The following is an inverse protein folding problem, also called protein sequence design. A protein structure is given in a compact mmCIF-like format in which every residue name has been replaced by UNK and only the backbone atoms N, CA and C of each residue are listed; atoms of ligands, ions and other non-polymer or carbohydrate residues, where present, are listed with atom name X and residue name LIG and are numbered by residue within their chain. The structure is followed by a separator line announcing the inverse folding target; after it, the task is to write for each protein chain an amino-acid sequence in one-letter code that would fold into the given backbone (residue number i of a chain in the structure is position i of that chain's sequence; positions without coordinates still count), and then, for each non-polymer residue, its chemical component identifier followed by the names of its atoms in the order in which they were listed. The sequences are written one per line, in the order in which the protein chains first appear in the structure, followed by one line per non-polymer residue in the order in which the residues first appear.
data_IF_342157677287
#
_entry.id   IF_342157677287
#
_cell.length_a   1.000
_cell.length_b   1.000
_cell.length_c   1.000
_cell.angle_alpha   90.00
_cell.angle_beta   90.00
_cell.angle_gamma   90.00
#
_symmetry.space_group_name_H-M   'P 1'
#
loop_
_entity.id
_entity.type
_entity.pdbx_description
1 polymer ?
#
# COMPACT_ATOMS: atom_id res chain seq x y z
N UNK A 1 40.44 -57.37 -3.07
CA UNK A 1 39.55 -58.29 -1.90
C UNK A 1 38.79 -57.11 -1.35
N UNK A 2 37.59 -56.75 -1.60
CA UNK A 2 36.67 -55.67 -1.35
C UNK A 2 36.30 -56.48 -0.12
N UNK A 3 35.93 -54.51 0.45
CA UNK A 3 34.34 -54.80 1.00
C UNK A 3 34.60 -53.40 1.56
N UNK A 4 33.12 -52.67 1.93
CA UNK A 4 32.87 -51.23 1.81
C UNK A 4 31.62 -50.97 3.30
N UNK A 5 32.25 -50.21 4.10
CA UNK A 5 31.57 -49.67 5.40
C UNK A 5 30.16 -49.20 4.81
N UNK A 6 29.41 -49.93 5.96
CA UNK A 6 27.69 -49.62 5.44
C UNK A 6 26.87 -48.03 6.12
N UNK A 7 26.01 -47.62 5.54
CA UNK A 7 25.47 -46.54 5.77
C UNK A 7 23.91 -47.36 6.43
N UNK A 8 23.20 -46.77 7.50
CA UNK A 8 22.04 -46.83 7.90
C UNK A 8 20.85 -46.69 7.10
N UNK A 9 20.09 -47.59 6.49
CA UNK A 9 19.11 -47.17 6.26
C UNK A 9 17.57 -46.35 6.84
N UNK A 10 17.02 -45.68 5.96
CA UNK A 10 15.97 -44.77 5.86
C UNK A 10 14.48 -45.84 5.94
N UNK A 11 14.06 -46.08 7.15
CA UNK A 11 13.03 -46.47 7.40
C UNK A 11 12.03 -45.34 6.78
N UNK A 12 11.15 -45.74 5.56
CA UNK A 12 10.17 -45.16 5.06
C UNK A 12 8.56 -45.71 5.90
N UNK A 13 8.47 -44.74 6.38
CA UNK A 13 6.97 -44.28 7.28
C UNK A 13 6.13 -43.62 6.29
N UNK A 14 5.05 -44.80 5.41
CA UNK A 14 3.66 -44.11 4.66
C UNK A 14 3.04 -43.57 6.03
N UNK A 15 2.43 -42.66 5.86
CA UNK A 15 1.71 -41.70 6.97
C UNK A 15 0.65 -41.20 5.66
N UNK A 16 -0.62 -41.97 5.82
CA UNK A 16 -1.31 -42.22 4.72
C UNK A 16 -1.84 -40.32 4.34
N UNK A 17 -2.06 -39.97 3.35
CA UNK A 17 -2.52 -38.71 2.51
C UNK A 17 -4.57 -38.47 2.69
N UNK A 18 -4.92 -37.63 3.82
CA UNK A 18 -5.95 -37.97 3.99
C UNK A 18 -6.80 -36.78 2.89
N UNK A 19 -7.12 -37.18 2.04
CA UNK A 19 -7.75 -36.49 1.07
C UNK A 19 -8.72 -35.93 1.66
N UNK A 20 -8.92 -34.59 2.06
CA UNK A 20 -9.97 -33.66 1.95
C UNK A 20 -10.43 -32.72 1.15
N UNK A 21 -11.28 -33.22 0.31
CA UNK A 21 -11.98 -32.43 -0.79
C UNK A 21 -12.97 -31.58 0.44
N UNK A 22 -12.79 -30.57 0.14
CA UNK A 22 -13.76 -29.15 0.68
C UNK A 22 -14.78 -29.01 0.08
N UNK A 23 -15.89 -29.10 0.30
CA UNK A 23 -17.02 -29.34 -0.06
C UNK A 23 -17.60 -27.78 0.22
N UNK A 24 -18.19 -27.08 -1.03
CA UNK A 24 -18.58 -25.74 -1.35
C UNK A 24 -19.81 -25.69 -0.58
N UNK A 25 -20.11 -24.96 0.52
CA UNK A 25 -21.67 -24.24 0.85
C UNK A 25 -21.60 -22.69 1.47
N UNK A 26 -22.50 -22.23 0.71
CA UNK A 26 -22.56 -20.66 0.84
C UNK A 26 -23.38 -20.06 2.04
N UNK A 27 -22.21 -19.07 3.07
CA UNK A 27 -23.47 -17.54 3.19
C UNK A 27 -24.50 -17.95 4.30
N UNK A 28 -24.24 -17.69 5.69
CA UNK A 28 -24.91 -16.54 5.88
C UNK A 28 -24.42 -16.17 7.50
N UNK A 29 -24.28 -14.98 7.42
CA UNK A 29 -23.73 -14.59 9.24
C UNK A 29 -25.15 -14.89 9.95
N UNK A 30 -25.25 -15.14 10.82
CA UNK A 30 -26.45 -15.06 12.21
C UNK A 30 -25.82 -14.09 12.77
N UNK A 31 -26.36 -12.50 13.03
CA UNK A 31 -26.28 -11.75 14.15
C UNK A 31 -27.65 -12.64 15.01
N UNK A 32 -27.21 -12.47 15.78
CA UNK A 32 -28.31 -12.36 17.43
C UNK A 32 -29.44 -11.34 16.96
N UNK A 33 -30.44 -11.42 16.78
CA UNK A 33 -31.37 -10.77 16.78
C UNK A 33 -32.82 -11.04 17.91
N UNK A 34 -32.97 -10.45 18.92
CA UNK A 34 -33.62 -10.81 19.89
C UNK A 34 -35.03 -11.45 19.90
N UNK A 35 -35.40 -12.36 20.35
CA UNK A 35 -37.15 -13.26 20.26
C UNK A 35 -37.57 -12.07 20.75
N UNK A 36 -38.79 -11.71 20.08
CA UNK A 36 -39.91 -11.71 20.73
C UNK A 36 -40.87 -12.16 20.72
N UNK A 37 -41.71 -12.70 21.95
CA UNK A 37 -42.54 -13.74 21.87
C UNK A 37 -43.91 -13.11 21.90
N UNK A 38 -44.68 -13.37 20.08
CA UNK A 38 -45.72 -12.11 20.50
C UNK A 38 -46.81 -13.55 19.91
N UNK A 39 -48.00 -14.05 20.64
CA UNK A 39 -48.49 -14.62 20.64
C UNK A 39 -50.33 -14.52 20.05
N UNK A 40 -50.19 -15.05 18.90
CA UNK A 40 -51.33 -14.76 18.11
C UNK A 40 -51.92 -15.67 16.92
N UNK A 41 -52.19 -16.78 16.96
CA UNK A 41 -53.36 -17.68 15.68
C UNK A 41 -53.53 -16.62 14.68
N UNK A 42 -53.84 -18.04 13.26
CA UNK A 42 -54.23 -17.56 12.05
C UNK A 42 -55.54 -17.09 12.42
N UNK A 43 -55.98 -15.33 12.17
CA UNK A 43 -57.33 -15.47 11.31
C UNK A 43 -57.22 -15.74 9.68
N UNK A 44 -57.52 -16.41 9.43
CA UNK A 44 -58.09 -16.35 7.46
C UNK A 44 -59.01 -15.81 7.63
N UNK A 45 -58.69 -14.23 7.40
CA UNK A 45 -59.35 -13.81 6.69
C UNK A 45 -58.65 -12.01 6.40
N UNK A 46 -58.24 -11.89 4.86
CA UNK A 46 -57.52 -10.62 4.25
C UNK A 46 -56.06 -10.73 3.55
N UNK A 47 -55.79 -11.71 3.36
CA UNK A 47 -54.56 -11.99 2.61
C UNK A 47 -54.59 -11.68 0.99
N UNK A 48 -55.88 -12.15 0.79
CA UNK A 48 -56.37 -11.54 -0.62
C UNK A 48 -56.44 -10.13 -0.73
N UNK A 49 -56.57 -9.09 0.07
CA UNK A 49 -56.77 -7.85 0.20
C UNK A 49 -55.12 -7.14 0.13
N UNK A 50 -54.02 -7.81 0.84
CA UNK A 50 -52.86 -7.26 0.77
C UNK A 50 -52.08 -7.54 -0.01
N UNK A 51 -52.67 -9.14 -0.75
CA UNK A 51 -51.69 -9.51 -2.08
C UNK A 51 -52.03 -8.29 -3.70
N UNK A 52 -53.60 -7.89 -3.49
CA UNK A 52 -53.98 -7.20 -4.55
C UNK A 52 -53.72 -5.59 -4.27
N UNK A 53 -53.03 -5.23 -2.99
CA UNK A 53 -52.65 -4.00 -2.93
C UNK A 53 -51.09 -4.21 -3.14
N UNK A 54 -50.68 -5.16 -2.96
CA UNK A 54 -49.03 -5.02 -3.61
C UNK A 54 -48.79 -5.14 -5.23
N UNK A 55 -49.60 -6.01 -6.21
CA UNK A 55 -49.81 -5.90 -7.43
C UNK A 55 -50.29 -4.97 -7.59
N UNK A 56 -51.34 -3.81 -7.42
CA UNK A 56 -51.57 -2.14 -7.32
C UNK A 56 -50.20 -1.81 -7.51
N UNK A 57 -49.51 -2.05 -6.53
CA UNK A 57 -48.00 -1.16 -6.46
C UNK A 57 -47.55 -1.70 -7.23
N UNK A 58 -46.72 -2.51 -7.90
CA UNK A 58 -45.84 -3.45 -8.69
C UNK A 58 -46.51 -2.76 -9.95
N UNK A 59 -47.68 -2.75 -10.09
CA UNK A 59 -48.26 -2.15 -11.56
C UNK A 59 -48.08 -0.86 -11.68
N UNK A 60 -48.57 -0.26 -10.75
CA UNK A 60 -48.04 1.75 -10.14
C UNK A 60 -46.72 2.01 -10.93
N UNK A 61 -45.74 1.35 -10.01
CA UNK A 61 -43.84 1.21 -9.93
C UNK A 61 -43.50 1.15 -11.97
N UNK A 62 -44.55 -0.21 -12.40
CA UNK A 62 -44.24 -0.19 -13.83
C UNK A 62 -44.33 0.33 -15.04
N UNK A 63 -45.82 0.82 -14.38
CA UNK A 63 -46.33 2.10 -15.41
C UNK A 63 -45.76 3.64 -15.11
N UNK A 64 -44.99 3.79 -14.50
CA UNK A 64 -43.62 5.09 -14.06
C UNK A 64 -42.99 4.82 -15.18
N UNK A 65 -42.36 5.70 -16.20
CA UNK A 65 -41.73 5.88 -17.46
C UNK A 65 -40.35 5.80 -16.59
N UNK A 66 -39.74 4.66 -16.67
CA UNK A 66 -38.31 4.81 -15.97
C UNK A 66 -37.39 5.11 -17.30
N UNK A 67 -37.20 6.59 -17.11
CA UNK A 67 -36.24 7.25 -17.84
C UNK A 67 -34.88 6.81 -17.21
N UNK A 68 -34.69 5.75 -18.02
CA UNK A 68 -33.50 4.87 -17.92
C UNK A 68 -32.34 6.25 -18.69
N UNK A 69 -32.06 7.35 -17.46
CA UNK A 69 -30.99 8.09 -17.14
C UNK A 69 -30.03 6.95 -16.80
N UNK A 70 -29.09 5.60 -17.25
CA UNK A 70 -28.10 5.78 -16.92
C UNK A 70 -27.64 7.13 -17.11
N UNK A 71 -26.73 7.69 -16.20
CA UNK A 71 -25.69 8.36 -16.19
C UNK A 71 -24.77 8.08 -17.25
N UNK A 72 -25.25 8.41 -18.41
CA UNK A 72 -23.71 8.12 -19.35
C UNK A 72 -22.85 8.91 -19.06
N UNK A 73 -21.86 8.63 -18.20
CA UNK A 73 -20.97 9.13 -17.92
C UNK A 73 -20.15 9.70 -19.02
N UNK A 74 -20.16 10.39 -19.61
CA UNK A 74 -20.08 11.51 -20.61
C UNK A 74 -18.50 10.95 -20.90
N UNK A 75 -18.16 10.07 -22.58
CA UNK A 75 -17.23 10.23 -22.61
C UNK A 75 -16.07 11.09 -21.98
N UNK A 76 -15.06 10.91 -21.72
CA UNK A 76 -14.25 12.17 -20.48
C UNK A 76 -13.96 13.13 -21.85
N UNK A 77 -14.78 14.04 -21.93
CA UNK A 77 -14.27 14.80 -23.24
C UNK A 77 -12.56 15.36 -23.31
N UNK A 78 -12.34 14.97 -24.31
CA UNK A 78 -11.02 15.38 -24.44
C UNK A 78 -10.45 16.95 -24.01
N UNK A 79 -10.63 17.19 -22.74
CA UNK A 79 -10.77 18.58 -22.85
C UNK A 79 -9.59 19.47 -23.85
N UNK A 80 -9.92 19.74 -25.01
CA UNK A 80 -9.13 20.05 -26.02
C UNK A 80 -8.28 21.13 -25.75
N UNK A 81 -7.45 20.85 -24.98
CA UNK A 81 -6.03 21.77 -23.99
C UNK A 81 -5.61 22.82 -24.97
N UNK A 82 -6.05 23.20 -25.75
CA UNK A 82 -5.41 24.25 -26.41
C UNK A 82 -5.30 25.54 -25.47
N UNK A 83 -4.63 24.98 -24.00
CA UNK A 83 -4.08 26.01 -23.25
C UNK A 83 -2.70 26.62 -23.98
N UNK A 84 -2.31 28.39 -23.90
CA UNK A 84 -1.46 28.46 -24.32
C UNK A 84 0.18 28.22 -23.58
N UNK A 85 0.57 26.69 -24.22
CA UNK A 85 1.25 26.39 -22.75
C UNK A 85 2.33 27.38 -22.20
N UNK A 86 2.00 28.15 -21.25
CA UNK A 86 3.16 28.68 -20.30
C UNK A 86 4.15 28.27 -20.39
N UNK A 87 5.38 28.72 -20.94
CA UNK A 87 6.86 28.21 -21.22
C UNK A 87 7.46 27.56 -20.38
N UNK A 88 7.16 26.68 -19.74
CA UNK A 88 8.15 25.60 -19.15
C UNK A 88 9.35 25.33 -19.92
N UNK A 89 10.52 25.36 -19.35
CA UNK A 89 11.76 25.13 -20.28
C UNK A 89 11.64 23.77 -20.32
N UNK A 90 13.22 23.24 -20.98
CA UNK A 90 13.15 22.12 -21.33
C UNK A 90 13.20 21.06 -20.20
N UNK A 91 12.10 19.93 -19.75
CA UNK A 91 11.98 19.40 -18.93
C UNK A 91 13.04 18.15 -18.44
N UNK A 92 13.88 18.20 -19.82
CA UNK A 92 14.71 17.18 -19.83
C UNK A 92 15.96 17.34 -19.78
N UNK A 93 17.07 17.14 -18.86
CA UNK A 93 18.16 17.17 -18.01
C UNK A 93 19.52 16.24 -19.19
N UNK A 94 20.30 17.07 -20.00
CA UNK A 94 21.08 16.77 -20.53
C UNK A 94 22.65 16.45 -19.85
N UNK A 95 22.75 14.96 -19.69
CA UNK A 95 23.74 14.59 -18.94
C UNK A 95 25.15 14.25 -19.65
N UNK A 96 25.96 14.51 -19.27
CA UNK A 96 27.14 14.09 -20.64
C UNK A 96 27.53 12.41 -20.25
N UNK A 97 27.58 11.64 -21.29
CA UNK A 97 27.69 10.05 -21.50
C UNK A 97 26.69 9.12 -21.46
N UNK A 98 25.89 10.12 -21.02
CA UNK A 98 23.95 9.95 -22.20
C UNK A 98 23.72 9.21 -23.17
N UNK A 99 23.78 8.22 -23.97
CA UNK A 99 23.07 8.51 -25.69
C UNK A 99 21.87 9.17 -25.45
N UNK A 100 21.90 10.30 -26.89
CA UNK A 100 20.26 10.34 -27.30
C UNK A 100 20.12 10.03 -28.64
N UNK A 101 18.84 9.57 -28.66
CA UNK A 101 18.16 9.27 -29.80
C UNK A 101 17.52 10.65 -30.18
N UNK A 102 17.57 10.62 -31.59
CA UNK A 102 17.05 11.78 -32.13
C UNK A 102 15.33 12.37 -31.87
N UNK A 103 14.51 11.20 -31.79
CA UNK A 103 13.35 11.20 -31.55
C UNK A 103 13.47 11.85 -29.73
N UNK A 104 14.09 11.83 -28.67
CA UNK A 104 14.65 12.02 -27.77
C UNK A 104 14.55 13.57 -27.56
N UNK A 105 14.96 14.06 -28.54
CA UNK A 105 15.31 15.63 -28.73
C UNK A 105 13.89 16.43 -29.36
N UNK A 106 12.60 15.66 -29.30
CA UNK A 106 11.46 16.36 -29.81
C UNK A 106 10.70 17.11 -29.03
N UNK A 107 10.74 18.37 -29.34
CA UNK A 107 9.78 19.14 -28.49
C UNK A 107 8.81 18.55 -27.13
N UNK A 108 7.89 17.42 -27.65
CA UNK A 108 7.12 17.07 -27.08
C UNK A 108 7.57 15.89 -26.32
N UNK A 109 8.90 15.21 -26.50
CA UNK A 109 9.31 14.43 -25.74
C UNK A 109 10.47 15.31 -24.54
N UNK A 110 10.87 16.39 -24.89
CA UNK A 110 11.91 17.42 -23.96
C UNK A 110 10.33 17.91 -23.07
N UNK A 111 9.19 18.09 -23.01
CA UNK A 111 8.76 18.39 -22.43
C UNK A 111 7.43 17.73 -21.70
N UNK A 112 7.76 16.20 -21.91
CA UNK A 112 6.82 15.25 -21.40
C UNK A 112 8.11 15.37 -19.60
N UNK A 113 7.06 15.55 -18.84
CA UNK A 113 7.50 15.11 -17.56
C UNK A 113 6.94 13.90 -17.16
N UNK A 114 7.75 12.82 -16.50
CA UNK A 114 7.58 11.45 -16.17
C UNK A 114 6.37 11.64 -15.50
N UNK A 115 5.60 10.60 -15.42
CA UNK A 115 4.35 10.54 -14.65
C UNK A 115 5.06 10.42 -13.01
N UNK A 116 4.61 10.99 -12.07
CA UNK A 116 4.75 10.19 -10.81
C UNK A 116 3.71 8.98 -10.44
N UNK A 117 4.88 7.98 -10.43
CA UNK A 117 4.68 6.56 -10.49
C UNK A 117 3.99 6.84 -8.42
N UNK A 118 2.70 6.00 -8.45
CA UNK A 118 2.21 6.26 -6.89
C UNK A 118 3.23 5.37 -6.01
N UNK A 119 3.29 5.76 -5.27
CA UNK A 119 3.84 4.82 -4.18
C UNK A 119 3.31 3.80 -3.88
N UNK A 120 3.91 2.30 -3.49
CA UNK A 120 3.78 1.27 -3.62
C UNK A 120 2.79 1.26 -2.57
N UNK A 121 2.03 0.17 -1.73
CA UNK A 121 1.14 0.06 -0.81
C UNK A 121 1.90 -0.32 0.64
N UNK A 122 2.88 -1.52 -0.36
CA UNK A 122 3.75 -2.32 0.62
C UNK A 122 5.03 -1.91 1.14
N UNK A 123 5.32 -0.99 0.03
CA UNK A 123 6.98 -0.87 -0.35
C UNK A 123 7.84 -1.52 -1.13
N UNK A 124 8.86 -1.38 -1.59
CA UNK A 124 9.85 -2.48 -2.52
C UNK A 124 9.77 -3.91 -2.35
N UNK A 125 10.11 -4.48 -2.91
CA UNK A 125 10.68 -6.06 -2.80
C UNK A 125 11.87 -6.06 -2.09
N UNK A 126 12.18 -7.34 -1.43
CA UNK A 126 13.55 -7.54 -0.89
C UNK A 126 14.83 -6.92 -1.55
N UNK A 127 14.72 -7.65 -2.91
CA UNK A 127 15.80 -7.60 -3.79
C UNK A 127 16.13 -6.07 -4.35
N UNK A 128 14.76 -5.26 -4.53
CA UNK A 128 14.88 -3.87 -4.78
C UNK A 128 15.10 -3.14 -3.67
N UNK A 129 14.56 -3.21 -2.34
CA UNK A 129 15.55 -2.64 -1.61
C UNK A 129 16.88 -2.88 -1.23
N UNK A 130 17.21 -4.18 -1.28
CA UNK A 130 18.87 -4.43 -0.80
C UNK A 130 19.80 -3.51 -1.94
N UNK A 131 18.87 -3.07 -3.20
CA UNK A 131 19.89 -2.41 -4.23
C UNK A 131 19.72 -0.85 -3.52
N UNK A 132 19.01 -0.50 -2.77
CA UNK A 132 18.43 1.02 -2.75
C UNK A 132 18.98 1.63 -1.12
N UNK A 133 19.09 0.67 -0.36
CA UNK A 133 18.99 1.05 1.65
C UNK A 133 20.04 1.07 1.47
N UNK A 134 20.80 2.42 1.95
CA UNK A 134 22.10 2.81 2.52
C UNK A 134 22.57 2.02 3.62
N UNK A 135 21.60 1.92 4.56
CA UNK A 135 22.34 0.86 5.60
C UNK A 135 22.88 -0.05 5.38
N UNK A 136 21.95 -0.95 3.70
CA UNK A 136 22.23 -2.52 3.73
C UNK A 136 23.86 -2.29 3.13
N UNK A 137 24.07 -1.20 2.00
CA UNK A 137 25.43 -1.09 1.20
C UNK A 137 26.24 -0.69 1.85
N UNK A 138 26.35 -0.12 2.97
CA UNK A 138 27.42 0.66 4.00
C UNK A 138 27.69 -0.17 5.14
N UNK A 139 26.91 -1.36 5.14
CA UNK A 139 26.70 -2.65 6.23
C UNK A 139 26.62 -1.50 7.70
N UNK A 140 26.16 -0.51 7.86
CA UNK A 140 25.67 -0.32 9.05
C UNK A 140 24.66 -0.38 9.97
N UNK A 141 24.78 -0.88 11.19
CA UNK A 141 23.53 -0.98 12.22
C UNK A 141 22.92 -0.10 13.01
N UNK A 142 22.01 0.94 12.85
CA UNK A 142 21.96 1.99 13.62
C UNK A 142 21.34 1.69 14.90
N UNK A 143 21.40 0.28 14.74
CA UNK A 143 20.19 -0.51 16.75
C UNK A 143 21.24 -0.41 17.06
N UNK A 144 22.19 -1.10 17.23
CA UNK A 144 23.59 -1.36 18.40
C UNK A 144 24.27 -0.87 18.58
N UNK A 145 24.47 -0.32 19.89
CA UNK A 145 25.64 0.52 20.26
C UNK A 145 26.94 -0.32 20.25
N UNK A 146 27.65 -0.52 18.87
CA UNK A 146 28.88 -1.12 19.22
C UNK A 146 29.80 0.24 19.76
N UNK A 147 31.17 -0.63 19.55
CA UNK A 147 32.32 0.71 19.95
C UNK A 147 32.76 1.20 18.96
N UNK A 148 32.79 0.66 17.40
CA UNK A 148 32.59 1.25 15.89
C UNK A 148 31.67 1.94 15.75
N UNK A 149 30.46 1.48 16.07
CA UNK A 149 29.56 2.09 15.01
C UNK A 149 28.38 3.59 16.40
N UNK A 150 28.68 4.36 16.34
CA UNK A 150 27.73 5.12 16.85
C UNK A 150 26.62 5.88 15.80
N UNK A 151 25.99 5.25 15.12
CA UNK A 151 25.04 5.58 13.94
C UNK A 151 23.63 5.85 14.71
N UNK A 152 23.28 5.82 15.90
CA UNK A 152 21.60 5.87 16.17
C UNK A 152 22.33 7.36 17.13
N UNK A 153 23.46 7.78 17.12
CA UNK A 153 23.89 9.18 17.82
C UNK A 153 23.81 10.29 16.86
N UNK A 154 23.98 9.64 15.44
CA UNK A 154 23.70 10.76 14.30
C UNK A 154 22.26 11.29 14.06
N UNK A 155 21.77 12.09 14.78
CA UNK A 155 20.73 12.86 14.47
C UNK A 155 20.36 13.15 13.31
N UNK A 156 21.40 13.66 12.02
CA UNK A 156 21.25 13.87 10.98
C UNK A 156 21.05 12.87 10.13
N UNK A 157 21.66 11.57 9.77
CA UNK A 157 20.90 10.30 9.04
C UNK A 157 19.75 10.03 9.85
N UNK A 158 19.23 9.83 11.07
CA UNK A 158 17.86 9.52 11.03
C UNK A 158 16.46 10.67 11.19
N UNK A 159 17.35 11.76 11.11
CA UNK A 159 15.86 13.11 10.70
C UNK A 159 15.32 12.47 9.26
N UNK A 160 16.49 12.08 8.34
CA UNK A 160 15.99 12.05 6.99
C UNK A 160 14.92 10.73 7.19
N UNK A 161 14.49 9.54 7.96
CA UNK A 161 14.10 8.62 8.50
C UNK A 161 12.39 9.16 9.21
N UNK A 162 12.37 10.37 9.33
CA UNK A 162 10.94 11.16 10.19
C UNK A 162 10.63 12.16 9.51
N UNK A 163 9.11 12.21 9.13
CA UNK A 163 8.22 13.15 8.41
C UNK A 163 8.33 14.27 9.49
N UNK A 164 8.05 15.49 9.32
CA UNK A 164 8.00 16.92 9.17
C UNK A 164 7.66 16.79 10.98
N UNK A 165 6.60 16.28 10.98
CA UNK A 165 5.46 16.27 11.93
C UNK A 165 6.50 15.46 13.22
N UNK A 166 7.78 15.04 13.28
CA UNK A 166 8.71 13.50 13.89
C UNK A 166 7.61 12.20 14.08
N UNK A 167 7.26 12.02 12.95
CA UNK A 167 6.65 10.65 12.63
C UNK A 167 7.66 9.76 11.87
N UNK A 168 7.39 8.54 12.37
CA UNK A 168 8.84 7.80 11.43
C UNK A 168 8.11 7.62 10.41
N UNK A 169 9.14 7.50 9.42
CA UNK A 169 8.64 7.18 7.94
C UNK A 169 8.08 5.84 7.82
N UNK A 170 6.92 5.28 6.82
CA UNK A 170 6.40 4.36 6.89
C UNK A 170 7.37 3.25 5.80
N UNK A 171 7.66 2.07 5.77
CA UNK A 171 8.62 1.56 4.72
C UNK A 171 8.73 1.77 3.24
N UNK A 172 7.15 2.33 2.43
CA UNK A 172 6.92 2.54 1.47
C UNK A 172 7.84 3.51 1.08
N UNK A 173 7.70 4.54 1.98
CA UNK A 173 8.07 6.20 1.67
C UNK A 173 9.71 6.17 1.41
N UNK A 174 10.04 5.37 2.77
CA UNK A 174 11.77 4.90 3.10
C UNK A 174 12.24 3.86 2.02
N UNK A 175 11.80 2.82 1.44
CA UNK A 175 12.29 2.32 0.55
C UNK A 175 13.62 1.17 1.33
N UNK A 176 13.42 0.90 2.48
CA UNK A 176 14.62 0.25 2.99
C UNK A 176 14.35 -1.12 3.18
N UNK A 177 15.12 -1.77 3.41
CA UNK A 177 15.20 -3.60 3.45
C UNK A 177 14.47 -3.74 5.11
N UNK A 178 13.20 -4.92 5.28
CA UNK A 178 12.36 -4.54 6.67
C UNK A 178 13.61 -5.46 7.77
N UNK A 179 14.72 -5.18 7.80
CA UNK A 179 15.79 -5.49 8.62
C UNK A 179 16.00 -3.73 9.21
N UNK A 180 16.39 -3.21 8.32
CA UNK A 180 17.12 -2.03 8.20
C UNK A 180 15.98 -0.90 9.44
N UNK A 181 14.89 -0.90 8.08
CA UNK A 181 13.54 -0.52 8.57
C UNK A 181 13.09 -0.77 10.56
N UNK A 182 13.42 -1.47 10.89
CA UNK A 182 13.28 -2.36 12.30
C UNK A 182 14.52 -1.55 12.93
N UNK A 183 15.66 -1.36 12.79
CA UNK A 183 16.77 -1.48 13.20
C UNK A 183 16.82 0.18 13.44
N UNK A 184 16.25 1.20 12.33
CA UNK A 184 15.91 2.60 12.25
C UNK A 184 15.25 2.82 13.30
N UNK A 185 14.01 1.92 13.16
CA UNK A 185 12.76 2.26 14.21
C UNK A 185 12.81 2.47 15.75
N UNK A 186 14.19 1.71 15.96
CA UNK A 186 14.68 1.75 17.61
C UNK A 186 15.75 1.80 17.63
N UNK A 187 16.64 2.82 16.81
CA UNK A 187 17.71 3.98 16.74
C UNK A 187 16.91 4.97 17.18
N UNK A 188 15.98 5.74 16.15
CA UNK A 188 14.93 6.72 16.59
C UNK A 188 14.85 7.13 17.68
N UNK A 189 13.80 5.86 18.42
CA UNK A 189 13.42 5.72 19.69
C UNK A 189 14.53 5.97 20.70
N UNK A 190 15.79 5.29 20.46
CA UNK A 190 16.45 5.55 21.22
C UNK A 190 17.19 6.58 21.26
N UNK A 191 17.52 7.29 20.01
CA UNK A 191 17.86 8.90 19.62
C UNK A 191 16.79 10.22 20.62
N UNK A 192 15.66 9.57 20.47
CA UNK A 192 14.45 10.32 20.90
C UNK A 192 14.87 10.64 22.63
N UNK A 193 15.10 9.44 23.08
CA UNK A 193 15.18 9.09 24.79
C UNK A 193 16.56 10.21 25.05
N UNK A 194 17.21 9.83 24.29
CA UNK A 194 18.35 10.80 24.82
C UNK A 194 18.46 12.26 24.25
N UNK A 195 17.48 12.95 23.87
CA UNK A 195 17.47 14.10 23.74
C UNK A 195 18.24 14.43 22.09
N UNK A 196 18.54 13.63 21.37
CA UNK A 196 19.27 13.62 20.31
C UNK A 196 18.14 14.16 18.99
N UNK A 197 17.03 13.60 18.88
CA UNK A 197 15.86 14.06 18.06
C UNK A 197 14.85 14.34 18.70
N UNK A 198 13.89 15.41 18.05
CA UNK A 198 12.65 16.14 18.68
C UNK A 198 11.58 14.48 18.42
N UNK A 199 10.72 14.60 18.81
CA UNK A 199 9.20 14.28 19.60
C UNK A 199 8.40 14.25 18.13
N UNK A 200 8.13 15.78 18.11
CA UNK A 200 7.29 16.39 17.53
C UNK A 200 7.65 16.93 16.56
N UNK A 201 8.60 17.06 16.06
CA UNK A 201 9.12 17.82 14.30
C UNK A 201 10.42 16.67 13.80
N UNK A 202 10.82 17.17 12.96
CA UNK A 202 12.17 16.53 12.19
C UNK A 202 13.43 16.53 12.98
N UNK A 203 13.78 17.94 13.53
CA UNK A 203 14.82 18.30 13.78
C UNK A 203 15.27 19.30 12.62
N UNK A 204 16.39 19.93 13.22
CA UNK A 204 17.45 20.89 11.65
C UNK A 204 17.36 19.71 10.27
N UNK A 205 16.83 19.89 9.81
CA UNK A 205 17.42 19.20 8.74
C UNK A 205 16.64 19.49 7.33
N UNK A 206 16.95 20.64 6.41
CA UNK A 206 16.88 21.23 5.31
C UNK A 206 15.80 21.25 4.89
N UNK A 207 14.25 21.92 6.28
CA UNK A 207 13.42 22.30 6.04
C UNK A 207 13.82 24.04 6.20
N UNK A 208 13.71 25.19 5.58
CA UNK A 208 13.64 26.55 5.34
C UNK A 208 12.63 26.94 5.82
N UNK A 209 12.19 26.98 7.72
CA UNK A 209 11.61 28.53 7.93
C UNK A 209 12.92 29.24 7.94
N UNK A 210 12.52 30.37 7.04
CA UNK A 210 12.92 31.52 6.84
C UNK A 210 12.19 32.56 7.91
N UNK A 211 13.14 32.64 9.07
CA UNK A 211 13.32 33.87 9.85
C UNK A 211 14.55 33.62 10.70
N UNK A 212 15.54 34.20 9.87
CA UNK A 212 16.78 34.51 10.94
C UNK A 212 17.50 36.24 9.85
#
# INVERSE_FOLDING_TARGET
MTTPVARPTLGLALGMRRHMRASAAPLSQQLMCLRMNSTKGPNKADDTSAQKKLDELADFLESQPQEKTRPMRAPRAKLDQSQPESFRGPTKVFQNGYYYDPQTLNPDNMRSQPRRKALPLLGPSKREAMKTDPFHILAINPSKPSLADDSYKNGAILSNFVSEMGKILPRNVTGLTRKSQRYVGKAIRRARAMGILPVLSRGQGRGGAGWR
#
